data_IF_226650006423
#
_entry.id   IF_226650006423
#
_cell.length_a   1.000
_cell.length_b   1.000
_cell.length_c   1.000
_cell.angle_alpha   90.00
_cell.angle_beta   90.00
_cell.angle_gamma   90.00
#
_symmetry.space_group_name_H-M   'P 1'
#
loop_
_entity.id
_entity.type
_entity.pdbx_description
1 polymer ?
#
# COMPACT_ATOMS: atom_id res chain seq x y z
N UNK A 1 6.44 -13.50 0.47
CA UNK A 1 7.16 -14.09 1.29
C UNK A 1 6.01 -15.45 2.22
N UNK A 2 6.93 -16.40 2.63
CA UNK A 2 5.74 -18.06 3.30
C UNK A 2 5.12 -16.62 4.78
N UNK A 3 5.67 -15.63 5.46
CA UNK A 3 5.32 -15.03 6.65
C UNK A 3 3.60 -14.19 6.00
N UNK A 4 3.69 -13.05 4.64
CA UNK A 4 2.89 -12.66 4.29
C UNK A 4 1.58 -13.82 3.80
N UNK A 5 1.79 -15.15 3.32
CA UNK A 5 1.08 -16.18 2.43
C UNK A 5 0.67 -16.64 3.83
N UNK A 6 1.08 -17.02 4.84
CA UNK A 6 0.43 -17.25 6.41
C UNK A 6 -0.61 -15.96 6.95
N UNK A 7 0.27 -15.19 6.83
CA UNK A 7 -0.89 -13.99 7.34
C UNK A 7 -1.99 -13.89 6.77
N UNK A 8 -2.37 -14.15 5.41
CA UNK A 8 -3.36 -14.06 4.60
C UNK A 8 -4.52 -15.39 4.32
N UNK A 9 -3.35 -16.56 4.79
CA UNK A 9 -4.23 -17.47 5.04
C UNK A 9 -5.01 -17.68 6.54
N UNK A 10 -4.53 -16.84 7.11
CA UNK A 10 -5.31 -17.24 8.72
C UNK A 10 -6.25 -16.22 8.57
N UNK A 11 -6.13 -14.85 8.03
CA UNK A 11 -7.04 -13.82 7.66
C UNK A 11 -8.35 -14.35 7.08
N UNK A 12 -8.47 -15.12 5.94
CA UNK A 12 -8.69 -15.54 5.00
C UNK A 12 -9.77 -16.67 5.88
N UNK A 13 -9.64 -17.35 6.53
CA UNK A 13 -10.18 -18.27 7.65
C UNK A 13 -11.42 -17.65 8.60
N UNK A 14 -10.62 -16.67 9.03
CA UNK A 14 -11.17 -15.71 10.15
C UNK A 14 -11.74 -14.58 9.81
N UNK A 15 -12.02 -14.13 8.48
CA UNK A 15 -12.55 -12.97 7.95
C UNK A 15 -12.99 -12.97 6.47
N UNK A 16 -12.45 -14.27 5.86
CA UNK A 16 -12.45 -14.17 4.54
C UNK A 16 -13.77 -14.75 3.95
N UNK A 17 -14.48 -14.17 2.90
CA UNK A 17 -15.63 -14.70 2.51
C UNK A 17 -16.38 -13.29 1.20
N UNK A 18 -17.65 -13.66 0.66
CA UNK A 18 -18.70 -13.06 -0.03
C UNK A 18 -18.78 -11.46 0.91
N UNK A 19 -19.19 -11.87 2.42
CA UNK A 19 -19.20 -10.89 3.27
C UNK A 19 -17.88 -10.03 3.40
N UNK A 20 -16.89 -10.00 2.98
CA UNK A 20 -15.87 -9.36 3.57
C UNK A 20 -15.54 -8.58 2.09
N UNK A 21 -14.64 -7.38 2.82
CA UNK A 21 -14.77 -5.87 2.48
C UNK A 21 -13.48 -6.03 1.90
N UNK A 22 -12.41 -5.65 0.67
CA UNK A 22 -11.25 -5.50 0.92
C UNK A 22 -10.93 -3.78 0.95
N UNK A 23 -10.35 -3.13 1.69
CA UNK A 23 -10.14 -1.60 2.06
C UNK A 23 -9.13 -1.04 0.78
N UNK A 24 -9.24 -0.79 0.21
CA UNK A 24 -7.87 0.48 -0.64
C UNK A 24 -7.89 1.74 0.24
N UNK A 25 -6.78 1.80 0.74
CA UNK A 25 -6.50 3.46 1.40
C UNK A 25 -5.08 3.94 1.52
N UNK A 26 -4.84 5.21 1.45
CA UNK A 26 -3.48 5.43 1.62
C UNK A 26 -3.25 5.91 3.20
N UNK A 27 -2.06 6.57 3.80
CA UNK A 27 -2.12 7.36 4.75
C UNK A 27 -0.59 7.83 4.34
N UNK A 28 -0.40 8.96 4.78
CA UNK A 28 0.56 9.93 4.83
C UNK A 28 1.44 9.78 6.03
N UNK A 29 2.81 9.33 6.16
CA UNK A 29 3.25 9.70 7.58
C UNK A 29 4.72 11.28 7.25
N UNK A 30 4.30 12.63 7.82
CA UNK A 30 4.92 13.43 7.69
C UNK A 30 6.67 13.42 8.28
N UNK A 31 7.72 14.14 7.21
CA UNK A 31 8.79 13.86 7.91
C UNK A 31 9.60 15.35 7.51
N UNK A 32 10.81 15.48 8.55
CA UNK A 32 11.56 16.77 8.39
C UNK A 32 12.39 16.57 7.57
N UNK A 33 13.35 15.68 7.15
CA UNK A 33 14.22 15.15 6.39
C UNK A 33 13.50 14.77 4.66
N UNK A 34 14.92 14.66 4.18
CA UNK A 34 15.01 13.83 2.66
C UNK A 34 15.35 12.96 2.20
N UNK A 35 15.98 11.85 3.44
CA UNK A 35 16.90 11.22 3.22
C UNK A 35 15.62 9.71 3.11
N UNK A 36 14.49 9.50 4.03
CA UNK A 36 13.80 8.60 4.26
C UNK A 36 13.13 8.37 2.87
N UNK A 37 12.94 6.72 2.34
CA UNK A 37 12.22 6.43 1.14
C UNK A 37 11.38 7.13 0.49
N UNK A 38 11.02 7.53 -0.40
CA UNK A 38 9.78 7.78 -1.23
C UNK A 38 9.42 9.41 -0.16
N UNK A 39 10.09 10.09 0.40
CA UNK A 39 9.68 11.15 1.23
C UNK A 39 9.67 12.15 -0.27
N UNK A 40 8.67 12.96 -0.21
CA UNK A 40 8.88 14.43 -1.23
C UNK A 40 7.61 15.39 -0.66
N UNK A 41 7.41 16.11 -1.14
CA UNK A 41 5.99 17.29 -0.70
C UNK A 41 4.92 16.71 -1.58
N UNK A 42 3.77 16.14 -0.86
CA UNK A 42 2.96 15.28 -1.45
C UNK A 42 1.13 15.48 -0.68
N UNK A 43 0.53 15.69 -1.19
CA UNK A 43 -0.69 15.77 -0.61
C UNK A 43 -1.12 14.64 0.60
N UNK A 44 -1.08 15.38 2.01
CA UNK A 44 -1.59 14.26 3.03
C UNK A 44 -3.17 14.38 3.17
N UNK A 45 -4.18 13.63 3.18
CA UNK A 45 -5.12 13.89 3.01
C UNK A 45 -5.19 14.47 4.96
N UNK A 46 -4.72 13.28 5.62
CA UNK A 46 -5.04 13.61 7.48
C UNK A 46 -4.86 14.99 7.81
N UNK A 47 -3.96 15.53 7.32
CA UNK A 47 -3.60 17.23 7.24
C UNK A 47 -4.55 18.26 6.38
N UNK A 48 -5.08 17.74 5.38
CA UNK A 48 -5.91 18.50 4.25
C UNK A 48 -4.67 19.17 3.56
N UNK A 49 -3.70 18.97 3.37
CA UNK A 49 -2.96 19.89 3.12
C UNK A 49 -1.30 19.18 2.13
N UNK A 50 -0.69 19.37 1.49
CA UNK A 50 0.61 19.35 0.82
C UNK A 50 1.65 19.61 2.30
N UNK A 51 2.31 18.36 2.02
CA UNK A 51 3.25 18.52 3.59
C UNK A 51 4.67 17.73 3.03
N UNK A 52 5.49 17.48 3.15
CA UNK A 52 7.15 16.38 3.21
C UNK A 52 6.65 15.60 3.74
N UNK A 53 6.36 14.45 2.92
CA UNK A 53 6.15 12.94 3.96
C UNK A 53 6.46 11.71 2.84
N UNK A 54 6.54 10.87 3.47
CA UNK A 54 6.01 8.83 2.99
C UNK A 54 4.69 8.99 3.07
N UNK A 55 4.12 8.18 1.70
CA UNK A 55 2.78 7.43 1.60
C UNK A 55 2.93 5.91 1.43
N UNK A 56 2.01 6.00 1.90
CA UNK A 56 2.09 4.15 2.05
C UNK A 56 -0.02 3.91 1.73
N UNK A 57 -0.06 2.83 0.51
CA UNK A 57 -0.79 2.27 0.30
C UNK A 57 -1.15 0.92 1.07
N UNK A 58 -2.45 1.06 1.75
CA UNK A 58 -2.97 0.06 2.61
C UNK A 58 -3.97 -1.02 1.89
N UNK A 59 -4.06 -2.29 2.54
CA UNK A 59 -4.62 -3.31 1.72
C UNK A 59 -5.48 -3.80 2.93
N UNK A 60 -7.00 -3.31 3.55
CA UNK A 60 -7.57 -3.84 4.61
C UNK A 60 -8.45 -4.95 4.44
N UNK A 61 -8.28 -6.22 4.79
CA UNK A 61 -9.84 -6.88 5.09
C UNK A 61 -10.52 -6.61 6.20
N UNK A 62 -11.72 -6.69 6.07
CA UNK A 62 -12.61 -6.24 6.84
C UNK A 62 -14.16 -6.91 6.69
N UNK A 63 -14.58 -7.58 7.84
CA UNK A 63 -15.65 -7.90 8.23
C UNK A 63 -16.26 -7.60 9.56
N UNK A 64 -17.35 -7.63 9.84
CA UNK A 64 -18.49 -7.36 10.73
C UNK A 64 -17.86 -6.27 11.70
N UNK A 65 -16.89 -5.45 11.23
CA UNK A 65 -16.37 -4.04 11.93
C UNK A 65 -15.10 -5.21 12.42
N UNK A 66 -14.76 -5.67 11.83
CA UNK A 66 -12.88 -6.36 12.35
C UNK A 66 -12.05 -6.40 11.47
N UNK A 67 -11.38 -5.67 11.16
CA UNK A 67 -9.74 -5.14 10.34
C UNK A 67 -8.74 -6.06 10.35
N UNK A 68 -8.31 -6.09 9.56
CA UNK A 68 -6.92 -6.98 9.39
C UNK A 68 -6.25 -6.10 8.26
N UNK A 69 -4.67 -5.84 8.51
CA UNK A 69 -4.45 -5.11 6.88
C UNK A 69 -3.84 -6.38 6.42
N UNK A 70 -3.70 -6.65 5.74
CA UNK A 70 -3.08 -7.15 4.80
C UNK A 70 -1.98 -6.89 3.33
N UNK A 71 -1.90 -5.99 3.18
CA UNK A 71 -0.63 -5.03 2.13
C UNK A 71 -0.44 -3.62 3.00
N UNK A 72 0.65 -3.48 2.52
CA UNK A 72 1.26 -1.69 2.86
C UNK A 72 2.58 -1.99 1.62
N UNK A 73 2.42 -1.02 1.49
CA UNK A 73 3.49 -0.59 -0.21
C UNK A 73 3.36 1.10 -0.13
N UNK A 74 4.77 1.06 0.25
CA UNK A 74 5.08 2.84 -0.37
C UNK A 74 5.18 2.81 -1.45
N UNK A 75 4.45 4.34 -1.88
CA UNK A 75 4.33 4.87 -2.65
C UNK A 75 5.62 5.79 -3.36
N UNK A 76 6.34 5.41 -4.31
CA UNK A 76 7.37 6.30 -4.89
C UNK A 76 7.61 7.68 -5.62
N UNK A 77 7.02 8.69 -5.41
CA UNK A 77 6.74 9.75 -6.34
C UNK A 77 7.97 9.80 -7.59
N UNK A 78 8.02 10.59 -8.39
CA UNK A 78 8.70 10.12 -10.03
C UNK A 78 9.92 10.99 -9.55
N UNK A 79 10.32 12.15 -8.71
CA UNK A 79 11.45 12.50 -8.06
C UNK A 79 12.14 11.44 -7.25
N UNK A 80 12.07 10.29 -6.97
CA UNK A 80 12.48 8.90 -6.46
C UNK A 80 13.10 8.20 -7.92
N UNK A 81 11.61 7.58 -8.71
CA UNK A 81 12.05 6.74 -9.16
C UNK A 81 12.82 7.13 -10.61
N UNK A 82 12.22 8.73 -10.97
CA UNK A 82 13.78 9.41 -11.67
C UNK A 82 15.30 9.32 -11.32
N UNK A 83 15.76 8.95 -10.35
CA UNK A 83 17.09 9.24 -9.86
C UNK A 83 17.57 7.53 -9.01
N UNK A 84 17.89 7.14 -10.06
CA UNK A 84 18.89 5.94 -10.07
C UNK A 84 19.81 5.57 -8.60
N UNK A 85 20.36 6.91 -8.49
CA UNK A 85 21.36 7.24 -7.23
C UNK A 85 20.91 7.30 -5.97
N UNK A 86 19.76 8.03 -5.99
CA UNK A 86 18.74 8.13 -5.16
C UNK A 86 18.06 6.54 -4.31
N UNK A 87 17.61 6.29 -5.24
CA UNK A 87 17.32 4.70 -5.12
C UNK A 87 18.23 3.77 -4.70
N UNK A 88 19.31 4.08 -5.08
CA UNK A 88 20.57 2.72 -5.20
C UNK A 88 20.78 3.23 -3.57
N UNK A 89 21.12 4.29 -3.40
CA UNK A 89 21.53 4.46 -1.85
C UNK A 89 20.72 4.23 -0.72
N UNK A 90 19.39 4.14 -1.21
CA UNK A 90 18.13 4.14 -0.21
C UNK A 90 17.80 2.30 0.25
N UNK A 91 18.45 1.70 -0.81
CA UNK A 91 18.21 0.32 -1.13
C UNK A 91 16.78 -0.71 -1.49
N UNK A 92 16.47 0.34 -2.13
CA UNK A 92 15.03 -0.11 -3.05
C UNK A 92 15.45 -0.84 -3.61
N UNK A 93 14.70 -1.79 -3.91
CA UNK A 93 14.62 -3.30 -4.68
C UNK A 93 14.59 -2.91 -5.66
N UNK A 94 14.97 -3.17 -7.34
CA UNK A 94 14.83 -3.21 -8.55
C UNK A 94 13.69 -3.16 -9.09
N UNK A 95 12.82 -4.38 -8.95
CA UNK A 95 11.08 -4.35 -9.16
C UNK A 95 10.27 -3.52 -8.94
N UNK A 96 11.24 -2.69 -7.56
CA UNK A 96 9.92 -1.80 -6.95
C UNK A 96 10.53 -0.46 -7.17
N UNK A 97 11.85 -0.20 -8.24
CA UNK A 97 11.96 0.92 -8.46
C UNK A 97 11.47 1.96 -9.78
N UNK A 98 10.52 1.61 -10.41
CA UNK A 98 9.63 1.44 -11.32
C UNK A 98 8.68 2.42 -11.07
N UNK A 99 8.20 3.17 -11.51
CA UNK A 99 7.25 4.62 -11.05
C UNK A 99 6.10 3.55 -11.02
N UNK A 100 5.09 3.78 -10.57
CA UNK A 100 3.88 3.05 -10.18
C UNK A 100 3.22 4.14 -9.87
N UNK A 101 1.45 4.42 -10.45
CA UNK A 101 0.78 4.94 -9.40
C UNK A 101 -0.13 4.43 -8.63
N UNK A 102 -0.43 4.57 -7.66
CA UNK A 102 -1.10 4.46 -6.33
C UNK A 102 -2.22 3.37 -6.51
N UNK A 103 -2.67 3.49 -7.59
CA UNK A 103 -4.08 2.64 -7.98
C UNK A 103 -3.60 1.91 -8.42
N UNK A 104 -2.06 1.73 -9.44
CA UNK A 104 -1.33 0.67 -9.93
C UNK A 104 -0.58 -0.41 -9.14
N UNK A 105 -0.32 0.32 -7.76
CA UNK A 105 0.23 -0.23 -6.82
C UNK A 105 -1.33 -1.16 -5.85
N UNK A 106 -2.10 -0.47 -5.95
CA UNK A 106 -3.53 -1.07 -5.33
C UNK A 106 -4.04 -2.87 -6.15
N UNK A 107 -3.70 -2.61 -7.16
CA UNK A 107 -4.07 -3.40 -8.25
C UNK A 107 -2.86 -4.74 -7.93
N UNK A 108 -1.90 -4.67 -7.94
CA UNK A 108 -0.60 -5.52 -7.87
C UNK A 108 -0.83 -6.18 -6.39
N UNK A 109 -1.24 -5.33 -5.57
CA UNK A 109 -1.66 -6.14 -4.02
C UNK A 109 -2.81 -7.08 -4.23
N UNK A 110 -3.48 -6.44 -4.81
CA UNK A 110 -5.18 -7.23 -5.00
C UNK A 110 -4.78 -8.53 -5.38
N UNK A 111 -3.91 -8.38 -6.44
CA UNK A 111 -3.72 -9.93 -7.59
C UNK A 111 -2.70 -10.45 -6.82
N UNK A 112 -2.16 -10.08 -5.84
CA UNK A 112 -0.76 -11.21 -5.07
C UNK A 112 -1.67 -11.19 -3.99
N UNK A 113 -2.92 -10.84 -2.95
CA UNK A 113 -4.02 -11.24 -2.21
C UNK A 113 -5.00 -12.25 -2.94
N UNK A 114 -5.09 -12.27 -4.03
CA UNK A 114 -6.20 -13.51 -4.50
C UNK A 114 -5.38 -14.82 -4.93
N UNK A 115 -4.18 -14.05 -5.61
CA UNK A 115 -3.17 -15.72 -5.63
C UNK A 115 -2.71 -16.55 -4.43
N UNK A 116 -2.92 -15.70 -3.46
CA UNK A 116 -2.70 -16.43 -2.16
C UNK A 116 -3.76 -16.68 -1.66
N UNK A 117 -5.11 -16.76 -2.33
CA UNK A 117 -6.21 -17.65 -1.63
C UNK A 117 -6.95 -16.72 -0.93
N UNK A 118 -6.91 -15.56 -1.11
CA UNK A 118 -7.75 -14.64 -0.23
C UNK A 118 -9.48 -14.63 -0.62
N UNK A 119 -10.08 -14.85 0.07
CA UNK A 119 -11.93 -14.73 -0.48
C UNK A 119 -12.39 -12.87 -0.35
N UNK A 120 -13.07 -12.45 -0.70
CA UNK A 120 -13.57 -11.74 -0.64
C UNK A 120 -14.56 -10.61 -1.39
N UNK A 121 -16.07 -10.22 -0.92
CA UNK A 121 -17.13 -9.62 -1.80
C UNK A 121 -16.66 -8.73 -2.85
N UNK A 122 -16.28 -7.49 -2.10
CA UNK A 122 -16.22 -6.23 -2.79
C UNK A 122 -14.62 -5.96 -2.27
N UNK A 123 -14.62 -4.59 -3.20
CA UNK A 123 -13.25 -3.74 -3.43
C UNK A 123 -13.98 -2.30 -2.84
N UNK A 124 -13.13 -1.79 -1.77
CA UNK A 124 -13.72 -0.36 -1.36
C UNK A 124 -12.59 0.54 -1.66
N UNK A 125 -12.84 1.52 -2.25
CA UNK A 125 -11.59 2.64 -2.23
C UNK A 125 -11.98 3.74 -2.64
N UNK A 126 -11.23 5.37 -2.26
CA UNK A 126 -11.79 6.43 -2.29
C UNK A 126 -11.48 7.05 -3.65
N UNK A 127 -12.29 8.40 -3.97
CA UNK A 127 -12.51 8.59 -5.49
C UNK A 127 -10.67 9.13 -5.69
N UNK A 128 -9.70 9.40 -5.15
CA UNK A 128 -8.78 9.37 -5.85
C UNK A 128 -8.20 7.56 -6.26
N UNK A 129 -8.90 6.92 -6.56
CA UNK A 129 -8.59 5.27 -6.77
C UNK A 129 -9.44 4.71 -7.89
#
# INVERSE_FOLDING_TARGET
SPLEQELVSQADALLGGDDAFLIVDDTAFPKKGTHSVGVAPQYASALGKNANCQTLVSLTLARDEVPAMLGLRLFLPESWTSDPTRLARSGVPEPRSTYRTKPEIAIEEIDRLRAAGLRFGCVLADAGY
#
